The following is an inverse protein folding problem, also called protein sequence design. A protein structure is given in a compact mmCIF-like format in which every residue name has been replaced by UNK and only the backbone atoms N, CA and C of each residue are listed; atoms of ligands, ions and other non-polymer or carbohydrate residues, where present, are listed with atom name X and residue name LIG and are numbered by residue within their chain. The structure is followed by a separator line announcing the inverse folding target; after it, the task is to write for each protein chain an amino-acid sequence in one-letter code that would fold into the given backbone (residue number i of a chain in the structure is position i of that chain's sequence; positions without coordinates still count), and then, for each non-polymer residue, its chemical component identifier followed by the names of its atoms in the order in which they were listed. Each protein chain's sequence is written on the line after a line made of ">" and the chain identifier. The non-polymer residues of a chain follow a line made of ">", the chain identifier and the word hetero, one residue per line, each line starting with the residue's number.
data_IF_161947414682
#
_entry.id   IF_161947414682
#
_cell.length_a   1.000
_cell.length_b   1.000
_cell.length_c   1.000
_cell.angle_alpha   90.00
_cell.angle_beta   90.00
_cell.angle_gamma   90.00
#
_symmetry.space_group_name_H-M   'P 1'
#
loop_
_entity.id
_entity.type
_entity.pdbx_description
1 polymer ?
#
# COMPACT_ATOMS: atom_id res chain seq x y z
N UNK A 1 11.85 -32.74 0.45
CA UNK A 1 12.30 -31.21 0.48
C UNK A 1 12.37 -30.81 1.39
N UNK A 2 13.63 -30.18 2.27
CA UNK A 2 13.62 -29.32 3.60
C UNK A 2 13.56 -27.92 3.21
N UNK A 3 13.17 -27.52 4.09
CA UNK A 3 12.13 -26.09 4.60
C UNK A 3 13.37 -24.99 3.73
N UNK A 4 14.44 -25.06 4.24
CA UNK A 4 15.75 -24.75 3.52
C UNK A 4 15.96 -24.32 2.09
N UNK A 5 15.71 -25.69 1.57
CA UNK A 5 15.74 -26.00 0.52
C UNK A 5 15.10 -25.46 -0.86
N UNK A 6 13.75 -25.42 -0.11
CA UNK A 6 12.48 -24.96 -0.67
C UNK A 6 12.92 -22.80 -0.84
N UNK A 7 13.31 -22.41 0.35
CA UNK A 7 13.52 -21.37 0.63
C UNK A 7 14.44 -20.91 -0.68
N UNK A 8 15.72 -21.46 -0.85
CA UNK A 8 16.52 -20.74 -1.72
C UNK A 8 15.71 -21.31 -3.11
N UNK A 9 15.61 -22.39 -3.57
CA UNK A 9 14.82 -22.88 -4.64
C UNK A 9 13.81 -21.65 -5.36
N UNK A 10 13.01 -21.67 -4.52
CA UNK A 10 11.85 -20.54 -4.62
C UNK A 10 12.07 -19.24 -4.61
N UNK A 11 13.15 -18.64 -3.73
CA UNK A 11 13.16 -17.57 -3.04
C UNK A 11 12.55 -17.03 -2.40
N UNK A 12 11.75 -17.42 -1.59
CA UNK A 12 10.71 -17.30 -0.45
C UNK A 12 11.47 -17.37 0.96
N UNK A 13 11.47 -16.28 1.76
CA UNK A 13 11.96 -16.71 3.01
C UNK A 13 11.21 -17.42 3.97
N UNK A 14 12.78 -18.18 4.37
CA UNK A 14 12.04 -20.02 5.42
C UNK A 14 10.76 -19.57 6.40
N UNK A 15 10.83 -18.42 7.01
CA UNK A 15 9.98 -18.24 7.88
C UNK A 15 8.35 -18.15 7.44
N UNK A 16 8.37 -17.95 5.86
CA UNK A 16 7.29 -18.24 5.08
C UNK A 16 6.52 -19.18 5.21
N UNK A 17 7.94 -19.97 4.63
CA UNK A 17 7.76 -21.47 4.51
C UNK A 17 7.14 -21.91 5.89
N UNK A 18 7.86 -21.91 6.97
CA UNK A 18 7.78 -22.19 7.93
C UNK A 18 6.10 -22.02 8.35
N UNK A 19 5.74 -20.67 8.51
CA UNK A 19 4.52 -20.41 8.68
C UNK A 19 3.48 -21.26 7.75
N UNK A 20 3.78 -21.26 6.57
CA UNK A 20 2.59 -22.48 5.56
C UNK A 20 3.07 -23.52 6.00
N UNK A 21 4.10 -24.58 6.30
CA UNK A 21 3.94 -25.67 6.78
C UNK A 21 2.93 -25.57 8.32
N UNK A 22 3.51 -24.83 9.10
CA UNK A 22 2.49 -25.03 10.30
C UNK A 22 1.16 -24.34 9.94
N UNK A 23 0.62 -23.68 8.91
CA UNK A 23 -0.99 -23.89 9.03
C UNK A 23 -1.45 -22.11 9.63
N UNK A 24 -0.23 -21.87 9.89
CA UNK A 24 -0.67 -20.55 10.26
C UNK A 24 -0.79 -19.37 8.53
N UNK A 25 -0.50 -19.59 7.80
CA UNK A 25 -1.54 -18.94 6.76
C UNK A 25 -2.12 -20.04 6.01
N UNK A 26 -3.29 -19.34 5.59
CA UNK A 26 -4.31 -20.21 4.16
C UNK A 26 -3.54 -20.83 3.45
N UNK A 27 -3.82 -21.46 2.27
CA UNK A 27 -3.01 -21.78 1.60
C UNK A 27 -3.53 -20.77 -0.31
N UNK A 28 -4.97 -20.04 0.12
CA UNK A 28 -5.49 -19.55 -0.47
C UNK A 28 -5.51 -18.33 0.18
N UNK A 29 -4.20 -17.67 0.08
CA UNK A 29 -3.79 -16.17 0.68
C UNK A 29 -3.95 -15.72 -0.54
N UNK A 30 -4.75 -14.42 -0.93
CA UNK A 30 -4.52 -13.49 -1.34
C UNK A 30 -3.22 -12.24 -1.10
N UNK A 31 -2.73 -12.41 -1.85
CA UNK A 31 -1.44 -11.07 -2.05
C UNK A 31 -2.33 -10.04 -1.58
N UNK A 32 -1.31 -9.10 -0.85
CA UNK A 32 -2.14 -8.27 -0.09
C UNK A 32 -3.00 -6.85 -0.74
N UNK A 33 -3.73 -5.67 -0.34
CA UNK A 33 -4.39 -4.81 -1.17
C UNK A 33 -3.86 -4.74 -2.90
N UNK A 34 -4.80 -4.78 -3.73
CA UNK A 34 -4.26 -4.74 -4.93
C UNK A 34 -3.94 -2.85 -4.85
N UNK A 35 -2.77 -2.25 -5.43
CA UNK A 35 -2.34 -0.86 -5.50
C UNK A 35 -3.77 -0.10 -5.96
N UNK A 36 -4.18 0.82 -4.84
CA UNK A 36 -5.18 1.69 -5.46
C UNK A 36 -5.42 2.42 -6.66
N UNK A 37 -4.01 2.98 -6.89
CA UNK A 37 -3.53 3.55 -8.28
C UNK A 37 -2.80 2.72 -9.04
N UNK A 38 -3.05 2.83 -10.57
CA UNK A 38 -1.52 2.47 -11.68
C UNK A 38 -0.68 2.93 -11.55
N UNK A 39 0.39 2.38 -11.92
CA UNK A 39 2.22 3.59 -11.64
C UNK A 39 1.96 4.75 -12.41
N UNK A 40 1.17 4.63 -13.82
CA UNK A 40 0.94 5.90 -14.65
C UNK A 40 -0.13 7.34 -13.29
N UNK A 41 -1.06 6.23 -12.98
CA UNK A 41 -1.44 7.21 -12.25
C UNK A 41 -0.44 7.79 -10.64
N UNK A 42 -0.31 6.98 -10.10
CA UNK A 42 1.18 7.32 -9.19
C UNK A 42 1.77 8.23 -9.19
N UNK A 43 2.60 8.46 -10.49
CA UNK A 43 3.42 9.05 -10.90
C UNK A 43 2.82 10.49 -11.20
N UNK A 44 1.90 10.47 -11.75
CA UNK A 44 1.10 11.94 -11.92
C UNK A 44 0.66 12.71 -10.56
N UNK A 45 0.46 11.86 -9.38
CA UNK A 45 0.34 12.35 -8.27
C UNK A 45 1.50 12.64 -7.37
N UNK A 46 2.44 11.89 -7.85
CA UNK A 46 3.61 12.49 -7.09
C UNK A 46 4.05 13.53 -8.02
N UNK A 47 4.25 13.91 -8.77
CA UNK A 47 4.49 15.09 -9.82
C UNK A 47 3.44 16.56 -9.17
N UNK A 48 2.55 16.22 -9.21
CA UNK A 48 1.23 17.39 -8.60
C UNK A 48 1.89 17.61 -7.16
N UNK A 49 2.42 16.74 -6.38
CA UNK A 49 2.68 17.18 -5.06
C UNK A 49 3.86 17.81 -4.83
N UNK A 50 4.95 17.34 -5.90
CA UNK A 50 6.37 18.12 -5.96
C UNK A 50 5.87 19.41 -6.41
N UNK A 51 5.17 19.66 -7.71
CA UNK A 51 4.57 21.17 -7.80
C UNK A 51 4.24 22.18 -6.84
N UNK A 52 3.56 21.29 -5.89
CA UNK A 52 2.26 21.79 -4.78
C UNK A 52 3.52 22.57 -4.02
N UNK A 53 4.18 21.48 -3.83
CA UNK A 53 5.39 21.93 -2.67
C UNK A 53 6.49 23.19 -3.10
N UNK A 54 6.67 23.11 -4.61
CA UNK A 54 7.87 24.02 -4.66
C UNK A 54 6.71 25.27 -5.59
N UNK A 55 5.63 25.68 -5.45
CA UNK A 55 5.01 27.27 -5.38
C UNK A 55 4.40 27.25 -3.91
N UNK A 56 5.53 26.74 -3.25
CA UNK A 56 5.29 27.55 -1.54
C UNK A 56 3.88 26.88 -1.31
N UNK A 57 3.10 26.51 -1.63
CA UNK A 57 1.86 25.63 -0.97
C UNK A 57 2.28 24.13 -0.31
N UNK A 58 3.54 24.19 0.87
CA UNK A 58 4.09 23.24 1.55
C UNK A 58 2.82 23.30 2.56
N UNK A 59 1.81 22.38 1.60
CA UNK A 59 1.11 21.86 2.55
C UNK A 59 1.31 20.42 3.91
N UNK A 60 1.32 20.98 5.25
CA UNK A 60 1.15 20.08 6.37
C UNK A 60 0.53 18.51 5.70
N UNK A 61 0.82 17.78 6.13
CA UNK A 61 0.61 16.19 5.56
C UNK A 61 -1.04 15.84 5.75
N UNK A 62 -1.70 16.97 6.80
CA UNK A 62 -3.20 17.23 6.60
C UNK A 62 -3.72 17.49 5.02
N UNK A 63 -2.74 18.52 4.85
CA UNK A 63 -3.86 18.85 3.82
C UNK A 63 -3.60 18.30 2.56
N UNK A 64 -2.53 17.26 2.38
CA UNK A 64 -2.66 16.21 1.84
C UNK A 64 -3.77 15.55 1.60
N UNK A 65 -3.64 14.99 2.97
CA UNK A 65 -4.69 14.00 2.91
C UNK A 65 -6.01 14.87 2.73
N UNK A 66 -6.23 16.36 3.22
CA UNK A 66 -7.60 16.72 2.44
C UNK A 66 -8.13 16.87 0.66
N UNK A 67 -6.94 17.23 0.53
CA UNK A 67 -6.88 17.20 -1.51
C UNK A 67 -7.32 15.36 -1.72
N UNK A 68 -6.43 14.57 -0.59
CA UNK A 68 -6.93 13.12 -1.33
C UNK A 68 -8.48 13.04 -1.32
N UNK A 69 -9.02 13.42 -0.31
CA UNK A 69 -9.92 13.09 0.12
C UNK A 69 -10.98 13.73 -0.85
N UNK A 70 -10.63 14.77 -1.04
CA UNK A 70 -11.89 15.22 -2.28
C UNK A 70 -11.54 15.17 -3.31
N UNK A 71 -10.55 14.31 -3.98
CA UNK A 71 -10.33 13.71 -4.77
C UNK A 71 -11.21 12.35 -4.79
N UNK A 72 -11.33 11.56 -4.23
CA UNK A 72 -11.59 10.59 -3.79
C UNK A 72 -12.97 10.57 -3.75
N UNK A 73 -13.46 11.84 -3.31
CA UNK A 73 -15.08 11.96 -3.08
C UNK A 73 -15.63 12.33 -4.62
N UNK A 74 -14.84 12.92 -5.42
CA UNK A 74 -15.00 13.49 -7.36
C UNK A 74 -14.99 12.33 -7.61
N UNK A 75 -14.47 11.19 -6.99
CA UNK A 75 -14.42 10.04 -7.91
C UNK A 75 -15.61 8.96 -7.68
N UNK A 76 -16.76 9.40 -6.25
CA UNK A 76 -17.74 8.77 -5.90
C UNK A 76 -17.48 7.21 -5.20
N UNK A 77 -15.99 6.96 -4.55
CA UNK A 77 -15.27 5.77 -4.26
C UNK A 77 -14.93 6.73 -2.59
N UNK A 78 -15.64 6.73 -1.84
CA UNK A 78 -15.27 6.97 -0.13
C UNK A 78 -13.84 6.23 -0.03
N UNK A 79 -12.71 7.03 0.37
CA UNK A 79 -11.62 5.90 1.00
C UNK A 79 -12.18 5.55 2.32
N UNK A 80 -12.17 3.95 2.49
CA UNK A 80 -12.71 3.72 4.06
C UNK A 80 -11.51 4.25 5.30
N UNK A 81 -12.46 4.48 6.18
CA UNK A 81 -12.15 4.80 7.53
C UNK A 81 -11.36 4.82 8.32
N UNK A 82 -11.13 3.48 7.95
CA UNK A 82 -10.08 2.54 8.38
C UNK A 82 -8.91 3.51 8.71
N UNK A 83 -8.11 4.29 7.90
CA UNK A 83 -6.53 4.83 7.65
C UNK A 83 -6.63 6.06 8.58
N UNK A 84 -7.72 6.70 9.28
CA UNK A 84 -7.38 7.73 10.01
C UNK A 84 -7.33 7.39 11.32
N UNK A 85 -7.60 6.59 12.00
CA UNK A 85 -7.41 5.98 13.40
C UNK A 85 -6.36 5.58 13.81
N UNK A 86 -5.16 5.16 12.92
CA UNK A 86 -4.20 4.65 13.29
C UNK A 86 -2.67 5.25 13.89
N UNK A 87 -2.61 6.12 13.85
CA UNK A 87 -1.53 7.41 13.88
C UNK A 87 -2.36 8.70 15.18
N UNK A 88 -2.30 8.10 15.91
CA UNK A 88 -2.92 8.69 17.69
C UNK A 88 -1.30 8.24 18.37
#
# INVERSE_FOLDING_TARGET
>A
MSVYRAARVYQVPESTLRDRARQNVSIYCHHGENKLFTEDKERKLVDHIVYMADIGYGSPLMGMQYMAWDYALSLHKPPGLDVFFSLQ
#
